data_IF_692630025912
#
_entry.id   IF_692630025912
#
_cell.length_a   1.000
_cell.length_b   1.000
_cell.length_c   1.000
_cell.angle_alpha   90.00
_cell.angle_beta   90.00
_cell.angle_gamma   90.00
#
_symmetry.space_group_name_H-M   'P 1'
#
loop_
_entity.id
_entity.type
_entity.pdbx_description
1 polymer ?
#
# COMPACT_ATOMS: atom_id res chain seq x y z
N UNK A 1 12.99 -12.73 21.49
CA UNK A 1 12.04 -12.10 22.75
C UNK A 1 13.15 -12.35 23.58
N UNK A 2 13.85 -13.87 23.90
CA UNK A 2 14.72 -14.19 24.78
C UNK A 2 16.00 -13.20 24.81
N UNK A 3 16.80 -13.08 23.39
CA UNK A 3 17.63 -12.29 23.41
C UNK A 3 17.74 -10.91 23.26
N UNK A 4 16.41 -10.20 23.11
CA UNK A 4 16.45 -9.04 23.54
C UNK A 4 15.97 -8.48 24.69
N UNK A 5 15.35 -9.64 25.36
CA UNK A 5 15.42 -8.96 27.17
C UNK A 5 16.43 -9.21 27.58
N UNK A 6 17.64 -10.06 26.85
CA UNK A 6 18.76 -9.90 27.88
C UNK A 6 19.83 -9.09 27.79
N UNK A 7 19.90 -8.51 26.08
CA UNK A 7 20.34 -7.34 25.88
C UNK A 7 19.91 -6.19 26.19
N UNK A 8 18.20 -6.03 26.72
CA UNK A 8 18.14 -4.91 27.53
C UNK A 8 18.44 -5.19 29.11
N UNK A 9 18.32 -6.17 29.58
CA UNK A 9 19.00 -6.27 30.94
C UNK A 9 20.26 -5.97 31.33
N UNK A 10 21.13 -6.45 30.18
CA UNK A 10 22.56 -6.07 30.21
C UNK A 10 22.68 -4.58 29.95
N UNK A 11 22.10 -3.65 30.14
CA UNK A 11 21.70 -2.04 30.12
C UNK A 11 22.62 -2.06 27.97
N UNK A 12 22.41 -2.59 27.22
CA UNK A 12 22.83 -2.67 26.10
C UNK A 12 24.26 -2.26 25.92
N UNK A 13 25.01 -2.91 26.81
CA UNK A 13 26.27 -2.95 27.36
C UNK A 13 27.29 -3.78 25.88
N UNK A 14 26.70 -4.63 25.12
CA UNK A 14 27.19 -5.05 24.02
C UNK A 14 26.61 -4.61 22.73
N UNK A 15 25.90 -3.38 22.91
CA UNK A 15 25.39 -2.35 21.47
C UNK A 15 26.33 -1.84 20.95
N UNK A 16 26.90 -1.88 20.20
CA UNK A 16 28.14 -0.95 19.41
C UNK A 16 26.85 0.22 18.99
N UNK A 17 27.75 1.50 19.37
CA UNK A 17 27.15 2.93 18.86
C UNK A 17 27.91 3.67 18.69
N UNK A 18 27.47 4.31 17.76
CA UNK A 18 28.16 5.86 16.68
C UNK A 18 27.58 6.81 17.09
N UNK A 19 27.99 8.01 17.43
CA UNK A 19 27.13 9.13 17.05
C UNK A 19 26.88 9.77 15.71
N UNK A 20 25.37 10.33 16.31
CA UNK A 20 24.51 10.31 14.92
C UNK A 20 25.68 11.52 13.48
N UNK A 21 26.50 12.67 14.15
CA UNK A 21 27.16 13.91 13.15
C UNK A 21 28.66 12.60 12.93
N UNK A 22 29.05 11.90 13.70
CA UNK A 22 30.04 10.91 13.20
C UNK A 22 29.74 10.18 12.32
N UNK A 23 28.74 9.11 12.42
CA UNK A 23 27.83 8.31 11.80
C UNK A 23 28.05 8.59 10.36
N UNK A 24 27.30 10.09 10.53
CA UNK A 24 27.00 10.77 8.76
C UNK A 24 28.37 11.33 7.86
N UNK A 25 29.67 11.38 8.61
CA UNK A 25 30.55 11.56 8.16
C UNK A 25 31.34 10.18 8.02
N UNK A 26 30.86 9.29 7.84
CA UNK A 26 31.86 8.14 7.51
C UNK A 26 31.54 8.21 6.29
N UNK A 27 32.54 7.34 5.09
CA UNK A 27 32.89 7.27 3.93
C UNK A 27 31.88 6.48 3.37
N UNK A 28 31.34 5.61 4.31
CA UNK A 28 30.26 3.76 4.08
C UNK A 28 28.95 4.59 4.04
N UNK A 29 28.53 5.82 4.60
CA UNK A 29 27.22 6.70 5.06
C UNK A 29 27.15 7.40 3.65
N UNK A 30 25.89 7.08 3.19
CA UNK A 30 25.87 8.22 2.15
C UNK A 30 23.93 8.64 2.10
N UNK A 31 23.87 9.64 2.03
CA UNK A 31 22.34 10.15 1.38
C UNK A 31 21.66 9.20 0.09
N UNK A 32 20.73 9.16 -0.20
CA UNK A 32 20.11 8.39 -1.11
C UNK A 32 18.65 9.16 -1.54
N UNK A 33 18.23 9.20 -2.57
CA UNK A 33 16.99 9.70 -2.60
C UNK A 33 16.03 8.56 -3.77
N UNK A 34 15.01 7.90 -2.69
CA UNK A 34 14.43 6.67 -3.17
C UNK A 34 13.36 6.69 -4.50
N UNK A 35 12.98 8.72 -3.85
CA UNK A 35 11.58 8.90 -4.93
C UNK A 35 12.09 8.89 -6.71
N UNK A 36 12.46 9.38 -6.98
CA UNK A 36 13.46 8.92 -8.55
C UNK A 36 13.14 7.79 -9.02
N UNK A 37 13.79 6.58 -8.36
CA UNK A 37 13.77 5.27 -9.16
C UNK A 37 12.96 4.81 -9.02
N UNK A 38 11.58 4.70 -7.69
CA UNK A 38 10.76 4.33 -7.43
C UNK A 38 9.92 4.89 -8.19
N UNK A 39 9.49 6.55 -8.58
CA UNK A 39 8.57 6.69 -9.97
C UNK A 39 8.94 6.37 -11.11
N UNK A 40 10.28 6.33 -11.52
CA UNK A 40 10.77 5.86 -12.58
C UNK A 40 10.13 4.56 -13.17
N UNK A 41 10.36 3.06 -12.11
CA UNK A 41 10.07 2.15 -12.26
C UNK A 41 8.84 1.14 -12.22
N UNK A 42 7.14 2.56 -11.80
CA UNK A 42 6.12 2.75 -11.76
C UNK A 42 5.13 1.91 -13.07
N UNK A 43 6.17 2.27 -14.46
CA UNK A 43 5.59 2.12 -15.75
C UNK A 43 5.90 0.57 -15.64
N UNK A 44 6.82 -0.12 -15.82
CA UNK A 44 7.00 -1.50 -15.65
C UNK A 44 6.32 -2.35 -14.11
N UNK A 45 5.45 -1.73 -13.78
CA UNK A 45 4.22 -2.53 -12.96
C UNK A 45 2.96 -1.62 -12.86
N UNK A 46 2.29 -0.49 -13.88
CA UNK A 46 1.15 0.11 -13.66
C UNK A 46 0.82 0.64 -14.96
N UNK A 47 -0.08 0.40 -15.69
CA UNK A 47 -0.29 1.26 -17.28
C UNK A 47 -0.01 2.14 -16.79
N UNK A 48 0.62 3.12 -17.02
CA UNK A 48 0.16 4.59 -16.30
C UNK A 48 -0.89 5.40 -18.06
N UNK A 49 -0.27 5.05 -18.44
CA UNK A 49 -0.80 5.42 -20.31
C UNK A 49 -2.59 5.04 -20.38
N UNK A 50 -3.08 4.23 -19.90
CA UNK A 50 -4.17 4.03 -19.45
C UNK A 50 -4.99 4.90 -18.45
N UNK A 51 -4.60 5.28 -17.24
CA UNK A 51 -5.03 6.04 -16.56
C UNK A 51 -5.08 7.52 -17.13
N UNK A 52 -3.61 7.71 -17.78
CA UNK A 52 -3.77 9.11 -18.13
C UNK A 52 -4.79 9.30 -18.86
N UNK A 53 -5.47 8.18 -20.16
CA UNK A 53 -5.94 8.16 -21.44
C UNK A 53 -7.76 8.56 -20.74
N UNK A 54 -8.04 7.93 -19.40
CA UNK A 54 -9.03 7.91 -18.70
C UNK A 54 -9.25 9.29 -18.12
N UNK A 55 -8.60 9.79 -18.13
CA UNK A 55 -8.52 11.62 -17.49
C UNK A 55 -9.04 11.68 -16.31
N UNK A 56 -9.08 10.61 -15.36
CA UNK A 56 -9.74 10.30 -13.92
C UNK A 56 -9.51 11.47 -13.13
N UNK A 57 -10.13 12.25 -12.09
CA UNK A 57 -9.60 12.98 -11.40
C UNK A 57 -9.46 12.18 -9.57
N UNK A 58 -8.09 12.09 -9.43
CA UNK A 58 -7.65 11.35 -8.38
C UNK A 58 -7.57 12.16 -7.13
N UNK A 59 -8.19 12.22 -5.53
CA UNK A 59 -7.46 12.09 -4.54
C UNK A 59 -7.04 11.35 -3.83
N UNK A 60 -5.47 12.37 -3.45
CA UNK A 60 -4.43 11.19 -2.46
C UNK A 60 -4.38 11.32 -1.35
N UNK A 61 -4.62 10.97 0.11
CA UNK A 61 -4.18 10.98 1.69
C UNK A 61 -3.53 10.15 1.72
N UNK A 62 -1.77 10.68 2.15
CA UNK A 62 -0.95 9.64 2.41
C UNK A 62 -1.15 10.00 3.83
N UNK A 63 -2.10 10.07 4.67
CA UNK A 63 -2.21 9.77 5.98
C UNK A 63 -1.06 10.62 7.23
N UNK A 64 -0.38 11.45 6.47
CA UNK A 64 0.69 12.11 7.25
C UNK A 64 2.06 10.56 6.97
N UNK A 65 1.83 9.93 5.85
CA UNK A 65 3.40 9.05 5.76
C UNK A 65 4.35 9.47 4.88
N UNK A 66 4.70 8.34 4.81
CA UNK A 66 6.24 7.78 3.87
C UNK A 66 5.55 7.86 2.45
N UNK A 67 4.65 7.98 2.00
CA UNK A 67 4.29 7.83 0.83
C UNK A 67 4.14 9.56 0.29
N UNK A 68 3.80 10.85 0.80
CA UNK A 68 3.71 11.86 0.83
C UNK A 68 4.76 12.78 -0.49
N UNK A 69 6.32 12.03 -0.56
CA UNK A 69 6.63 12.67 -1.19
C UNK A 69 6.71 12.36 -2.74
N UNK A 70 6.26 11.07 -3.10
CA UNK A 70 5.92 10.56 -3.83
C UNK A 70 4.55 10.64 -4.98
N UNK A 71 3.57 11.28 -4.78
CA UNK A 71 2.75 11.74 -5.37
C UNK A 71 2.75 12.39 -6.46
N UNK A 72 3.42 13.85 -5.98
CA UNK A 72 3.24 14.95 -7.09
C UNK A 72 4.55 14.57 -7.91
N UNK A 73 5.50 13.99 -8.04
CA UNK A 73 6.85 13.25 -9.16
C UNK A 73 5.76 12.16 -9.51
N UNK A 74 4.65 11.43 -9.39
CA UNK A 74 4.04 10.93 -9.97
C UNK A 74 3.22 11.31 -10.53
N UNK A 75 2.40 12.52 -10.40
CA UNK A 75 1.57 13.65 -10.79
C UNK A 75 2.27 13.80 -12.26
N UNK A 76 3.40 14.65 -12.07
CA UNK A 76 3.81 15.55 -12.86
C UNK A 76 4.63 14.04 -13.74
N UNK A 77 5.29 13.17 -13.98
CA UNK A 77 5.70 12.59 -14.56
C UNK A 77 4.95 11.78 -15.94
N UNK A 78 3.98 11.33 -14.79
CA UNK A 78 3.03 10.73 -15.84
C UNK A 78 1.77 11.48 -16.21
N UNK A 79 1.93 12.61 -15.81
CA UNK A 79 0.71 13.78 -16.30
C UNK A 79 -0.64 13.10 -16.09
N UNK A 80 -1.04 13.43 -14.82
CA UNK A 80 -2.37 12.72 -14.07
C UNK A 80 -2.38 13.72 -13.36
N UNK A 81 -4.39 13.55 -13.47
CA UNK A 81 -4.69 14.81 -12.16
C UNK A 81 -4.81 13.63 -11.02
N UNK A 82 -3.77 14.44 -10.26
CA UNK A 82 -3.73 14.11 -8.94
C UNK A 82 -3.63 15.06 -7.90
N UNK A 83 -4.43 14.99 -6.83
CA UNK A 83 -4.34 16.16 -5.72
C UNK A 83 -4.13 14.99 -4.52
N UNK A 84 -2.90 15.71 -4.07
CA UNK A 84 -2.42 15.19 -2.65
C UNK A 84 -3.56 16.45 -1.77
N UNK A 85 -4.56 15.45 -0.66
CA UNK A 85 -5.62 16.57 0.13
C UNK A 85 -5.03 16.46 1.07
N UNK A 86 -4.19 16.12 1.65
CA UNK A 86 -3.20 16.65 2.72
C UNK A 86 -1.68 16.39 3.20
N UNK A 87 -1.47 17.35 3.20
CA UNK A 87 0.11 17.84 3.27
C UNK A 87 0.89 17.39 4.77
N UNK A 88 -0.03 17.30 5.88
CA UNK A 88 0.22 17.95 6.93
C UNK A 88 1.35 16.83 7.55
N UNK A 89 2.54 16.79 8.21
CA UNK A 89 3.53 15.69 8.62
C UNK A 89 3.66 16.51 9.97
N UNK A 90 2.89 15.60 10.79
CA UNK A 90 2.60 15.71 12.34
C UNK A 90 2.93 14.18 13.04
N UNK A 91 4.47 14.34 13.45
CA UNK A 91 4.76 12.75 14.50
C UNK A 91 4.05 12.25 15.90
N UNK A 92 2.53 13.86 15.57
CA UNK A 92 1.31 12.91 16.85
C UNK A 92 0.18 12.71 16.35
N UNK A 93 0.21 12.99 14.66
CA UNK A 93 -0.76 12.72 14.02
C UNK A 93 -2.14 13.70 14.58
N UNK A 94 -1.86 14.80 15.16
CA UNK A 94 -3.18 15.24 15.74
C UNK A 94 -4.50 15.87 14.56
N UNK A 95 -3.99 15.83 13.34
CA UNK A 95 -5.22 15.94 12.15
C UNK A 95 -6.11 14.87 12.00
N UNK A 96 -5.92 13.44 12.92
CA UNK A 96 -6.29 12.38 12.40
C UNK A 96 -7.62 12.40 12.98
N UNK A 97 -8.99 11.76 12.73
CA UNK A 97 -9.87 11.56 13.25
C UNK A 97 -9.86 10.38 14.18
N UNK A 98 -10.54 10.57 15.31
CA UNK A 98 -10.00 9.29 16.25
C UNK A 98 -11.31 8.33 16.33
N UNK A 99 -11.14 7.17 16.27
CA UNK A 99 -11.59 6.15 16.44
C UNK A 99 -12.83 6.28 17.43
N UNK A 100 -13.69 5.18 17.35
CA UNK A 100 -14.77 4.64 18.80
C UNK A 100 -14.35 4.88 20.02
N UNK A 101 -12.86 4.62 20.37
CA UNK A 101 -12.32 4.05 21.03
C UNK A 101 -11.62 5.27 21.43
N UNK A 102 -11.25 6.40 21.04
CA UNK A 102 -10.65 7.59 21.21
C UNK A 102 -9.46 7.15 20.90
N UNK A 103 -8.91 6.35 20.10
CA UNK A 103 -7.49 6.68 19.82
C UNK A 103 -7.16 6.74 17.97
N UNK A 104 -6.73 7.25 18.04
CA UNK A 104 -5.91 7.66 16.56
C UNK A 104 -5.15 6.10 15.87
N UNK A 105 -5.97 6.20 14.59
CA UNK A 105 -5.46 4.92 13.93
C UNK A 105 -5.10 5.02 12.61
N UNK A 106 -3.96 4.03 12.27
CA UNK A 106 -3.81 4.49 10.63
C UNK A 106 -4.34 3.27 9.76
N UNK A 107 -5.34 2.90 10.04
CA UNK A 107 -6.18 1.55 9.23
C UNK A 107 -7.25 2.23 8.23
N UNK A 108 -6.51 2.02 7.11
CA UNK A 108 -7.26 2.41 5.89
C UNK A 108 -8.77 1.88 5.49
N UNK A 109 -8.85 0.60 6.11
CA UNK A 109 -10.28 -0.12 6.58
C UNK A 109 -11.29 0.68 7.68
N UNK A 110 -10.64 1.21 8.03
CA UNK A 110 -11.56 2.36 8.94
C UNK A 110 -12.71 3.60 8.49
N UNK A 111 -13.40 3.74 8.84
CA UNK A 111 -14.12 4.83 8.16
C UNK A 111 -13.63 6.49 8.94
N UNK A 112 -12.89 6.03 10.32
CA UNK A 112 -12.59 7.33 10.67
C UNK A 112 -10.91 7.34 10.57
N UNK A 113 -10.48 6.62 10.12
CA UNK A 113 -9.18 7.06 9.56
C UNK A 113 -9.39 7.25 7.96
N UNK A 114 -10.05 7.08 7.73
CA UNK A 114 -10.88 7.75 6.07
C UNK A 114 -11.62 8.92 6.22
N UNK A 115 -11.78 9.01 7.37
CA UNK A 115 -13.21 10.52 6.94
C UNK A 115 -12.78 11.40 6.65
N UNK A 116 -12.13 12.38 6.68
CA UNK A 116 -11.61 13.65 5.88
C UNK A 116 -11.61 12.93 4.33
N UNK A 117 -11.65 11.80 3.81
CA UNK A 117 -11.39 11.09 2.56
C UNK A 117 -13.07 11.15 1.66
N UNK A 118 -13.78 10.11 2.36
CA UNK A 118 -15.05 10.16 2.60
C UNK A 118 -15.43 10.90 2.05
N UNK A 119 -15.58 12.66 2.98
CA UNK A 119 -16.37 13.72 3.04
C UNK A 119 -16.02 14.12 1.22
N UNK A 120 -14.76 14.19 1.15
CA UNK A 120 -14.24 14.34 -0.53
C UNK A 120 -14.78 13.48 -1.66
N UNK A 121 -15.74 12.80 -1.56
CA UNK A 121 -16.10 11.40 -1.85
C UNK A 121 -16.57 11.76 -3.53
N UNK A 122 -17.21 12.74 -3.54
CA UNK A 122 -18.21 13.54 -4.89
C UNK A 122 -17.13 14.88 -5.57
N UNK A 123 -16.13 15.06 -4.69
CA UNK A 123 -14.87 15.82 -5.59
C UNK A 123 -14.09 15.11 -6.54
N UNK A 124 -13.60 13.92 -6.20
CA UNK A 124 -12.54 13.16 -7.46
C UNK A 124 -13.66 12.06 -7.86
N UNK A 125 -12.99 11.35 -9.23
CA UNK A 125 -13.67 9.79 -9.69
C UNK A 125 -13.09 9.23 -8.40
N UNK A 126 -12.05 9.36 -7.97
CA UNK A 126 -11.42 8.11 -7.16
C UNK A 126 -11.07 8.43 -6.27
N UNK A 127 -10.57 8.23 -5.06
CA UNK A 127 -9.84 8.48 -4.24
C UNK A 127 -9.22 7.65 -3.00
N UNK A 128 -7.88 7.37 -2.73
CA UNK A 128 -7.36 6.27 -1.49
C UNK A 128 -6.07 7.56 -0.77
N UNK A 129 -6.58 6.63 0.40
CA UNK A 129 -5.19 6.97 1.32
C UNK A 129 -4.41 5.73 1.67
N UNK A 130 -3.38 6.19 1.78
CA UNK A 130 -2.18 5.32 2.57
C UNK A 130 -1.89 5.30 3.96
N UNK A 131 -1.47 4.00 4.81
CA UNK A 131 -1.37 3.99 5.76
C UNK A 131 0.03 5.04 6.25
N UNK A 132 1.14 4.80 7.29
CA UNK A 132 2.43 5.83 7.85
C UNK A 132 3.12 4.94 6.78
N UNK A 133 3.51 3.55 6.68
CA UNK A 133 4.42 3.01 5.72
C UNK A 133 4.04 2.52 4.51
N UNK A 134 3.04 2.71 3.99
CA UNK A 134 2.41 2.77 2.51
C UNK A 134 2.21 1.10 2.27
N UNK A 135 2.13 0.37 3.21
CA UNK A 135 1.84 -0.83 2.93
C UNK A 135 0.40 -1.31 2.54
N UNK A 136 -0.61 -0.30 3.36
CA UNK A 136 -1.83 -0.81 2.82
C UNK A 136 -2.63 0.56 2.34
N UNK A 137 -3.77 0.44 1.73
CA UNK A 137 -4.50 1.16 0.93
C UNK A 137 -6.23 1.65 1.30
N UNK A 138 -6.60 2.33 1.69
CA UNK A 138 -8.21 2.30 1.11
C UNK A 138 -8.70 3.35 -0.05
N UNK A 139 -9.65 2.89 -0.64
CA UNK A 139 -10.17 3.80 -1.89
C UNK A 139 -11.74 3.73 -1.59
N UNK A 140 -11.73 4.93 -1.67
CA UNK A 140 -13.16 5.56 -1.28
C UNK A 140 -13.93 6.42 -3.04
N UNK A 141 -14.90 5.79 -3.25
CA UNK A 141 -15.37 6.45 -4.72
C UNK A 141 -16.68 7.03 -4.64
N UNK A 142 -17.09 7.36 -5.83
CA UNK A 142 -18.85 8.55 -5.59
C UNK A 142 -20.02 7.07 -5.19
N UNK A 143 -19.68 6.21 -5.67
CA UNK A 143 -20.59 5.16 -5.63
C UNK A 143 -20.95 4.51 -4.03
N UNK A 144 -19.75 4.13 -3.65
CA UNK A 144 -19.73 3.00 -2.17
C UNK A 144 -19.12 4.12 -1.38
N UNK A 145 -18.77 5.13 -1.33
CA UNK A 145 -17.82 5.46 -0.21
C UNK A 145 -16.85 5.00 0.34
N UNK A 146 -16.51 4.24 1.44
CA UNK A 146 -15.17 3.47 1.81
C UNK A 146 -15.85 2.00 1.51
N UNK A 147 -14.74 1.60 0.31
CA UNK A 147 -14.57 0.53 -0.67
C UNK A 147 -14.46 -0.38 0.00
N UNK A 148 -15.08 -1.59 0.41
CA UNK A 148 -15.37 -2.82 1.32
C UNK A 148 -13.42 -3.46 0.77
N UNK A 149 -12.40 -3.74 1.62
CA UNK A 149 -11.31 -4.44 0.82
C UNK A 149 -11.53 -5.67 -0.43
N UNK A 150 -12.03 -6.65 0.56
CA UNK A 150 -12.67 -7.59 -0.36
C UNK A 150 -13.38 -7.57 -1.56
N UNK A 151 -14.15 -6.09 -1.97
CA UNK A 151 -14.58 -6.10 -3.02
C UNK A 151 -13.51 -5.62 -3.78
N UNK A 152 -12.34 -4.92 -3.49
CA UNK A 152 -11.07 -4.22 -3.75
C UNK A 152 -10.18 -5.34 -4.32
N UNK A 153 -9.78 -6.31 -3.82
CA UNK A 153 -8.89 -7.26 -3.97
C UNK A 153 -9.54 -8.15 -5.15
N UNK A 154 -11.22 -8.72 -5.14
CA UNK A 154 -11.65 -9.34 -5.89
C UNK A 154 -11.50 -8.43 -7.40
N UNK A 155 -12.10 -7.15 -7.47
CA UNK A 155 -11.83 -6.41 -8.69
C UNK A 155 -10.59 -6.48 -8.95
N UNK A 156 -9.22 -6.27 -8.11
CA UNK A 156 -7.44 -6.38 -8.60
C UNK A 156 -7.02 -7.86 -9.55
N UNK A 157 -7.97 -8.46 -8.99
CA UNK A 157 -7.46 -9.83 -9.44
C UNK A 157 -7.93 -10.01 -11.01
N UNK A 158 -9.01 -9.95 -10.95
CA UNK A 158 -9.27 -10.18 -12.37
C UNK A 158 -8.93 -8.99 -13.41
N UNK A 159 -8.70 -7.90 -12.97
CA UNK A 159 -8.14 -7.11 -13.79
C UNK A 159 -6.79 -7.20 -13.70
N UNK A 160 -5.64 -7.71 -13.10
CA UNK A 160 -4.69 -8.18 -13.16
C UNK A 160 -4.41 -9.38 -13.80
N UNK A 161 -5.21 -10.23 -13.46
CA UNK A 161 -5.13 -11.66 -14.40
C UNK A 161 -5.44 -11.64 -16.37
N UNK A 162 -6.24 -10.37 -16.08
CA UNK A 162 -6.94 -10.12 -17.48
C UNK A 162 -5.82 -9.32 -18.33
N UNK A 163 -4.72 -8.59 -17.95
CA UNK A 163 -4.02 -7.74 -18.63
C UNK A 163 -2.36 -7.46 -18.07
N UNK A 164 -2.46 -8.82 -17.37
CA UNK A 164 -0.83 -9.31 -17.46
C UNK A 164 -0.29 -10.69 -18.37
N UNK A 165 -0.61 -10.42 -19.75
CA UNK A 165 -0.33 -11.72 -20.30
C UNK A 165 1.19 -12.10 -20.46
N UNK A 166 2.09 -11.45 -20.10
CA UNK A 166 3.58 -12.70 -19.43
C UNK A 166 3.34 -13.55 -18.17
N UNK A 167 2.14 -13.57 -17.44
CA UNK A 167 2.03 -14.35 -16.24
C UNK A 167 1.74 -15.38 -16.72
N UNK A 168 2.76 -16.30 -16.11
CA UNK A 168 2.38 -17.93 -16.68
C UNK A 168 0.75 -18.21 -16.62
N UNK A 169 0.32 -18.98 -17.66
CA UNK A 169 -1.26 -19.45 -17.76
C UNK A 169 -1.66 -20.53 -16.00
N UNK A 170 -0.50 -20.69 -15.62
CA UNK A 170 -0.58 -21.72 -14.32
C UNK A 170 -0.82 -20.50 -13.00
N UNK A 171 -0.33 -19.60 -13.06
CA UNK A 171 0.22 -18.47 -12.16
C UNK A 171 -1.36 -18.38 -11.11
N UNK A 172 -1.30 -18.80 -10.01
CA UNK A 172 -2.43 -19.31 -9.19
C UNK A 172 -3.05 -17.92 -8.49
N UNK A 173 -4.28 -17.72 -7.96
CA UNK A 173 -4.35 -16.52 -7.10
C UNK A 173 -4.53 -16.97 -6.02
N UNK A 174 -3.37 -16.44 -4.64
CA UNK A 174 -3.70 -16.50 -3.68
C UNK A 174 -4.26 -15.39 -2.64
N UNK A 175 -5.01 -15.73 -1.71
CA UNK A 175 -5.53 -15.36 -0.79
C UNK A 175 -5.30 -15.73 1.23
N UNK A 176 -5.37 -15.29 1.87
CA UNK A 176 -5.18 -15.43 3.19
C UNK A 176 -7.05 -16.27 3.72
N UNK A 177 -6.47 -16.79 4.41
CA UNK A 177 -8.21 -17.47 5.14
C UNK A 177 -9.07 -16.67 5.97
N UNK A 178 -8.79 -15.23 6.22
CA UNK A 178 -9.69 -14.28 6.41
C UNK A 178 -10.28 -13.45 5.37
N UNK A 179 -9.88 -13.73 4.33
CA UNK A 179 -10.03 -12.88 2.86
C UNK A 179 -11.67 -13.59 2.31
N UNK A 180 -12.59 -12.59 1.53
CA UNK A 180 -13.31 -13.21 1.02
C UNK A 180 -13.60 -14.61 0.31
N UNK A 181 -14.47 -15.72 0.35
CA UNK A 181 -14.72 -16.38 -0.53
C UNK A 181 -15.55 -15.93 -2.06
N UNK A 182 -15.51 -14.49 -2.51
CA UNK A 182 -15.64 -13.88 -3.45
C UNK A 182 -14.42 -14.09 -4.83
N UNK A 183 -13.55 -13.46 -3.69
CA UNK A 183 -11.86 -14.12 -4.65
C UNK A 183 -11.97 -15.47 -5.16
N UNK A 184 -12.34 -16.75 -4.22
CA UNK A 184 -12.65 -17.73 -5.08
C UNK A 184 -13.10 -18.01 -5.86
N UNK A 185 -14.63 -17.38 -6.35
CA UNK A 185 -15.62 -17.44 -7.58
C UNK A 185 -14.94 -16.57 -8.59
N UNK A 186 -14.38 -15.47 -8.32
CA UNK A 186 -13.28 -14.62 -9.51
C UNK A 186 -12.22 -15.52 -10.08
N UNK A 187 -10.95 -16.21 -9.43
CA UNK A 187 -10.54 -17.25 -9.50
C UNK A 187 -10.98 -18.42 -10.50
N UNK A 188 -12.43 -18.76 -10.27
CA UNK A 188 -13.01 -19.90 -10.63
C UNK A 188 -13.70 -18.90 -12.29
N UNK A 189 -14.23 -17.97 -12.42
CA UNK A 189 -14.57 -17.24 -13.60
C UNK A 189 -12.91 -17.33 -14.49
N UNK A 190 -11.86 -17.01 -13.79
CA UNK A 190 -10.82 -16.77 -14.89
C UNK A 190 -9.92 -17.96 -15.26
N UNK A 191 -10.73 -19.11 -14.60
CA UNK A 191 -9.93 -20.46 -15.13
C UNK A 191 -8.94 -20.28 -14.28
N UNK A 192 -8.51 -19.86 -13.17
CA UNK A 192 -6.98 -19.80 -12.69
C UNK A 192 -7.01 -20.64 -11.10
N UNK A 193 -6.52 -21.50 -11.03
CA UNK A 193 -6.09 -21.95 -9.98
C UNK A 193 -5.65 -20.91 -8.75
N UNK A 194 -6.50 -21.71 -7.44
CA UNK A 194 -6.54 -20.65 -6.54
C UNK A 194 -5.71 -21.42 -4.78
N UNK A 195 -5.19 -20.66 -4.25
CA UNK A 195 -4.26 -21.28 -2.83
C UNK A 195 -5.03 -20.16 -1.95
N UNK A 196 -5.42 -20.86 -0.50
CA UNK A 196 -5.51 -20.31 0.57
C UNK A 196 -4.63 -20.79 1.10
N UNK A 197 -3.86 -19.35 2.30
CA UNK A 197 -2.84 -19.74 3.14
C UNK A 197 -3.32 -18.69 4.41
N UNK A 198 -2.48 -19.10 5.23
CA UNK A 198 -2.58 -18.50 7.43
C UNK A 198 -2.60 -17.01 6.71
N UNK A 199 -3.07 -16.04 7.57
CA UNK A 199 -2.77 -14.85 7.58
C UNK A 199 -1.21 -14.07 7.99
N UNK A 200 -1.15 -13.47 6.82
CA UNK A 200 0.24 -13.26 6.85
C UNK A 200 0.92 -13.12 5.52
N UNK A 201 1.67 -12.02 5.12
CA UNK A 201 1.93 -11.75 4.11
C UNK A 201 3.29 -12.82 3.25
N UNK A 202 4.02 -13.47 4.39
CA UNK A 202 5.20 -14.33 4.49
C UNK A 202 4.33 -15.19 3.50
N UNK A 203 3.24 -15.74 3.41
CA UNK A 203 3.31 -17.49 2.78
C UNK A 203 2.67 -17.11 1.42
N UNK A 204 2.87 -15.99 0.70
CA UNK A 204 3.11 -15.79 -0.70
C UNK A 204 4.39 -15.72 -1.12
N UNK A 205 5.14 -14.75 -0.23
CA UNK A 205 6.78 -14.64 -0.82
C UNK A 205 7.20 -15.39 -1.91
N UNK A 206 7.65 -16.59 -1.60
CA UNK A 206 8.22 -18.13 -2.44
C UNK A 206 7.27 -17.75 -3.43
N UNK A 207 6.11 -18.23 -3.37
CA UNK A 207 5.28 -18.05 -4.76
C UNK A 207 5.29 -17.10 -5.55
N UNK A 208 5.14 -15.82 -5.00
CA UNK A 208 5.41 -14.32 -5.80
C UNK A 208 6.88 -14.22 -6.36
N UNK A 209 7.99 -14.90 -5.56
CA UNK A 209 8.90 -14.90 -6.16
C UNK A 209 9.20 -15.86 -7.33
N UNK A 210 8.71 -16.91 -7.46
CA UNK A 210 9.10 -18.19 -8.43
C UNK A 210 7.83 -17.83 -9.42
N UNK A 211 7.36 -17.10 -9.32
CA UNK A 211 6.02 -16.76 -10.46
C UNK A 211 5.27 -17.80 -10.23
N UNK A 212 4.60 -18.58 -9.33
CA UNK A 212 3.81 -19.25 -9.17
C UNK A 212 2.19 -18.71 -8.88
N UNK A 213 2.80 -17.85 -7.79
CA UNK A 213 1.61 -16.69 -8.00
C UNK A 213 1.57 -15.06 -8.63
N UNK A 214 0.09 -14.99 -9.33
CA UNK A 214 0.29 -14.16 -9.86
C UNK A 214 0.16 -13.03 -9.33
N UNK A 215 -0.50 -13.15 -8.00
CA UNK A 215 -1.18 -12.11 -6.65
C UNK A 215 -1.78 -13.04 -5.58
N UNK A 216 -0.89 -12.39 -4.53
CA UNK A 216 -1.19 -12.44 -3.10
C UNK A 216 -1.99 -11.27 -2.96
N UNK A 217 -2.88 -11.97 -1.88
CA UNK A 217 -3.47 -10.56 -0.81
C UNK A 217 -4.26 -10.86 0.62
N UNK A 218 -4.60 -9.62 1.07
CA UNK A 218 -5.53 -10.31 2.20
C UNK A 218 -6.20 -8.96 2.71
#
# INVERSE_FOLDING_TARGET
QKRANKILNDALADVKKVPFEEALAMPNVQAYDYVPNYVDDLINVIDMEAIRKAGVKIGADPLGGASLPYWKPIAEKYNLDITVVNESVDPTFSFMTLDKDGKIRMDCSSPWAMAGLIELKDTYDIAFGNDTDSDRHGIVTKSAGLLNPNHYLSVAIQYLFSHRPNWPATAKVGKTLVSSSMIDKVAADLEKPFCEVPVGFKWFVDGLFSSEFGFGGE
#
